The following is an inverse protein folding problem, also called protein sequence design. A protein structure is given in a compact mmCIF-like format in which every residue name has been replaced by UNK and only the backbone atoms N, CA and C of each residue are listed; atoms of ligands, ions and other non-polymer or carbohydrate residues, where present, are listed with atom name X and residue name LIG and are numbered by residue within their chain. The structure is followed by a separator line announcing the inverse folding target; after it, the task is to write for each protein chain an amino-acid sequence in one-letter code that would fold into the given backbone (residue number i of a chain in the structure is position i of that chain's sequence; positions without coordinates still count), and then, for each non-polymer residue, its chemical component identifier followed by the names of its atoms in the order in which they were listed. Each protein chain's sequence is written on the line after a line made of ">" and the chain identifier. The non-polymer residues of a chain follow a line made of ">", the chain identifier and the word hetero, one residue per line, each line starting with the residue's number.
data_IF_946246141248
#
_entry.id   IF_946246141248
#
_cell.length_a   1.000
_cell.length_b   1.000
_cell.length_c   1.000
_cell.angle_alpha   90.00
_cell.angle_beta   90.00
_cell.angle_gamma   90.00
#
_symmetry.space_group_name_H-M   'P 1'
#
loop_
_entity.id
_entity.type
_entity.pdbx_description
1 polymer ?
#
# COMPACT_ATOMS: atom_id res chain seq x y z
N UNK A 1 37.44 -1.04 36.02
CA UNK A 1 37.44 -0.16 35.41
C UNK A 1 36.79 -0.06 34.11
N UNK A 2 35.51 0.32 34.18
CA UNK A 2 34.67 0.04 32.67
C UNK A 2 34.93 1.61 31.83
N UNK A 3 35.12 1.74 30.76
CA UNK A 3 35.66 3.23 30.14
C UNK A 3 33.75 3.78 29.89
N UNK A 4 33.04 4.81 30.94
CA UNK A 4 31.94 5.06 30.51
C UNK A 4 32.25 5.88 29.46
N UNK A 5 33.04 6.63 29.17
CA UNK A 5 33.64 7.74 28.07
C UNK A 5 33.16 7.59 26.55
N UNK A 6 33.14 6.23 26.23
CA UNK A 6 32.95 5.96 24.94
C UNK A 6 31.39 5.42 24.44
N UNK A 7 30.96 5.04 25.72
CA UNK A 7 28.72 4.95 25.41
C UNK A 7 28.55 6.58 25.17
N UNK A 8 28.48 7.37 25.26
CA UNK A 8 28.23 8.46 25.94
C UNK A 8 28.28 9.59 24.38
N UNK A 9 29.40 8.98 23.01
CA UNK A 9 29.92 9.41 22.16
C UNK A 9 29.58 9.38 21.32
N UNK A 10 28.67 7.84 21.74
CA UNK A 10 28.03 7.34 20.19
C UNK A 10 26.48 7.67 20.85
N UNK A 11 26.19 8.00 21.81
CA UNK A 11 24.73 8.01 22.02
C UNK A 11 24.56 9.73 21.61
N UNK A 12 25.09 10.33 21.78
CA UNK A 12 25.42 11.76 20.73
C UNK A 12 25.23 12.05 19.51
N UNK A 13 26.05 10.71 18.85
CA UNK A 13 26.34 11.11 17.84
C UNK A 13 24.78 10.36 16.42
N UNK A 14 24.03 9.26 17.58
CA UNK A 14 23.05 8.78 17.26
C UNK A 14 22.04 9.20 17.23
N UNK A 15 21.92 10.42 18.20
CA UNK A 15 20.89 11.20 18.52
C UNK A 15 20.97 12.52 17.22
N UNK A 16 21.85 12.77 16.90
CA UNK A 16 22.38 13.50 15.70
C UNK A 16 22.02 13.59 14.37
N UNK A 17 22.24 11.84 14.03
CA UNK A 17 21.51 11.02 12.86
C UNK A 17 19.96 11.08 12.98
N UNK A 18 19.72 10.32 14.33
CA UNK A 18 17.93 10.45 14.48
C UNK A 18 16.98 12.15 13.72
N UNK A 19 18.15 13.61 15.05
CA UNK A 19 17.46 14.27 14.62
C UNK A 19 17.77 14.85 13.09
N UNK A 20 18.75 14.57 12.58
CA UNK A 20 19.06 14.75 10.80
C UNK A 20 17.76 14.30 10.03
N UNK A 21 17.22 12.83 10.14
CA UNK A 21 16.49 12.08 10.08
C UNK A 21 15.21 13.07 9.66
N UNK A 22 14.80 13.02 10.86
CA UNK A 22 13.15 13.23 11.62
C UNK A 22 13.27 14.83 10.51
N UNK A 23 14.57 15.81 10.69
CA UNK A 23 14.60 17.01 9.63
C UNK A 23 14.56 16.72 8.86
N UNK A 24 14.99 16.36 8.13
CA UNK A 24 14.92 15.77 6.76
C UNK A 24 13.32 15.23 6.09
N UNK A 25 13.00 14.24 7.03
CA UNK A 25 11.09 13.97 6.86
C UNK A 25 10.40 14.86 6.99
N UNK A 26 10.64 16.07 8.05
CA UNK A 26 9.88 16.85 8.02
C UNK A 26 9.47 18.10 6.88
N UNK A 27 11.20 18.05 6.31
CA UNK A 27 11.71 19.09 5.35
C UNK A 27 10.99 18.31 3.99
N UNK A 28 10.89 17.29 3.92
CA UNK A 28 10.34 16.87 2.69
C UNK A 28 8.82 16.93 2.89
N UNK A 29 7.98 16.90 3.94
CA UNK A 29 6.70 16.88 4.15
C UNK A 29 5.81 18.24 4.65
N UNK A 30 6.41 19.04 4.37
CA UNK A 30 6.28 20.90 4.25
C UNK A 30 6.33 21.11 2.35
N UNK A 31 6.76 20.60 1.85
CA UNK A 31 6.41 20.60 0.38
C UNK A 31 5.17 19.70 -0.10
N UNK A 32 4.86 18.74 0.76
CA UNK A 32 3.73 18.20 0.35
C UNK A 32 2.00 18.27 0.86
N UNK A 33 2.28 19.80 0.66
CA UNK A 33 1.12 20.16 1.61
C UNK A 33 0.33 21.65 0.58
N UNK A 34 0.78 20.81 -0.50
CA UNK A 34 0.48 21.89 -2.25
C UNK A 34 -1.35 20.85 -1.60
N UNK A 35 -2.42 22.11 -1.57
CA UNK A 35 -3.31 21.81 -1.82
C UNK A 35 -3.57 20.92 -2.81
N UNK A 36 -3.95 19.32 -2.56
CA UNK A 36 -4.50 18.58 -3.35
C UNK A 36 -5.27 18.59 -4.54
N UNK A 37 -5.56 19.26 -5.41
CA UNK A 37 -6.66 19.59 -6.21
C UNK A 37 -7.04 18.26 -6.70
N UNK A 38 -8.21 17.22 -6.76
CA UNK A 38 -7.72 16.19 -7.37
C UNK A 38 -7.51 16.53 -9.27
N UNK A 39 -5.94 16.28 -9.70
CA UNK A 39 -6.21 15.84 -10.80
C UNK A 39 -6.99 14.98 -11.81
N UNK A 40 -7.63 16.19 -12.28
CA UNK A 40 -9.04 15.61 -13.49
C UNK A 40 -8.41 14.86 -14.25
N UNK A 41 -7.43 14.99 -14.79
CA UNK A 41 -6.61 14.47 -15.84
C UNK A 41 -6.40 13.24 -15.68
N UNK A 42 -6.08 12.68 -14.46
CA UNK A 42 -5.92 11.22 -13.95
C UNK A 42 -6.81 10.21 -13.44
N UNK A 43 -6.84 9.47 -14.60
CA UNK A 43 -8.16 8.36 -14.22
C UNK A 43 -8.35 6.94 -13.87
N UNK A 44 -7.28 7.12 -12.53
CA UNK A 44 -6.99 6.05 -11.76
C UNK A 44 -7.91 5.30 -11.25
N UNK A 45 -8.28 4.16 -10.86
CA UNK A 45 -9.22 3.34 -9.64
C UNK A 45 -8.66 4.11 -8.36
N UNK A 46 -9.25 3.53 -7.12
CA UNK A 46 -8.88 3.49 -6.07
C UNK A 46 -8.26 2.45 -5.72
N UNK A 47 -6.84 2.96 -5.25
CA UNK A 47 -5.63 1.92 -4.78
C UNK A 47 -5.83 1.56 -2.86
N UNK A 48 -5.06 0.43 -2.40
CA UNK A 48 -5.11 0.40 -0.90
C UNK A 48 -3.73 0.98 -0.85
N UNK A 49 -3.04 1.36 0.85
CA UNK A 49 -2.13 2.17 0.99
C UNK A 49 -0.98 1.08 0.60
N UNK A 50 -0.49 -0.15 0.04
CA UNK A 50 0.25 -0.72 -0.67
C UNK A 50 0.24 -0.38 -2.27
N UNK A 51 -0.60 0.24 -2.70
CA UNK A 51 -0.89 0.87 -4.40
C UNK A 51 -1.39 -0.83 -4.95
N UNK A 52 -2.04 -0.95 -4.80
CA UNK A 52 -2.78 -2.12 -4.96
C UNK A 52 -3.83 -1.87 -5.51
N UNK A 53 -4.62 -2.10 -6.54
CA UNK A 53 -6.10 -2.20 -7.10
C UNK A 53 -7.05 -3.36 -6.59
N UNK A 54 -7.61 -2.73 -5.79
CA UNK A 54 -8.67 -4.24 -5.27
C UNK A 54 -9.59 -5.12 -6.21
N UNK A 55 -9.51 -5.92 -6.53
CA UNK A 55 -10.40 -6.94 -7.45
C UNK A 55 -11.61 -6.96 -6.41
N UNK A 56 -12.58 -6.88 -6.83
CA UNK A 56 -14.11 -6.71 -6.04
C UNK A 56 -13.46 -7.97 -4.86
N UNK A 57 -14.74 -7.05 -3.93
CA UNK A 57 -14.80 -7.41 -2.74
C UNK A 57 -14.10 -7.42 -1.83
N UNK A 58 -14.30 -6.11 -0.95
CA UNK A 58 -14.61 -6.19 0.63
C UNK A 58 -14.95 -7.07 1.29
N UNK A 59 -15.48 -8.21 0.85
CA UNK A 59 -15.60 -9.79 1.47
C UNK A 59 -15.84 -8.87 2.93
N UNK A 60 -16.83 -8.93 4.17
CA UNK A 60 -17.32 -8.82 5.25
C UNK A 60 -16.05 -10.00 5.92
N UNK A 61 -15.35 -9.23 6.73
CA UNK A 61 -14.17 -10.16 6.95
C UNK A 61 -13.10 -10.45 6.48
N UNK A 62 -12.41 -10.11 5.51
CA UNK A 62 -11.54 -10.37 4.81
C UNK A 62 -10.54 -8.49 5.63
N UNK A 63 -10.51 -8.73 6.48
CA UNK A 63 -9.34 -7.14 7.49
C UNK A 63 -8.18 -7.61 6.49
N UNK A 64 -7.86 -6.39 5.72
CA UNK A 64 -6.50 -6.11 5.04
C UNK A 64 -4.96 -5.85 6.22
N UNK A 65 -3.98 -6.12 6.33
CA UNK A 65 -3.40 -6.13 7.92
C UNK A 65 -3.24 -4.57 8.44
N UNK A 66 -3.54 -4.10 6.87
CA UNK A 66 -3.35 -2.25 7.21
C UNK A 66 -4.85 -1.40 6.84
N UNK A 67 -5.98 -1.95 7.35
CA UNK A 67 -6.90 -1.32 7.77
C UNK A 67 -7.67 -1.02 5.90
N UNK A 68 -8.79 -0.32 6.49
CA UNK A 68 -9.08 0.16 5.14
C UNK A 68 -8.80 2.18 4.75
N UNK A 69 -7.47 1.80 4.06
CA UNK A 69 -7.41 3.36 3.82
C UNK A 69 -7.15 3.19 1.93
N UNK A 70 -8.05 3.92 1.44
CA UNK A 70 -7.82 4.28 0.23
C UNK A 70 -6.61 5.34 -0.25
N UNK A 71 -5.85 4.88 -0.97
CA UNK A 71 -5.02 6.36 -1.92
C UNK A 71 -5.41 7.07 -3.06
N UNK A 72 -5.80 7.61 -3.06
CA UNK A 72 -6.08 8.50 -4.04
C UNK A 72 -4.87 9.19 -4.84
N UNK A 73 -4.47 8.90 -5.80
CA UNK A 73 -3.13 8.67 -6.23
C UNK A 73 -3.40 10.54 -7.17
N UNK A 74 -2.32 11.43 -7.08
CA UNK A 74 -2.02 12.75 -8.12
C UNK A 74 -1.08 12.45 -8.68
N UNK A 75 -0.62 13.39 -9.99
CA UNK A 75 0.11 13.38 -10.53
C UNK A 75 1.60 13.47 -10.61
N UNK A 76 2.34 12.71 -10.56
CA UNK A 76 3.74 12.21 -9.96
C UNK A 76 3.97 11.88 -8.68
N UNK A 77 4.87 12.20 -7.61
CA UNK A 77 5.20 11.34 -7.31
C UNK A 77 4.60 11.17 -5.75
N UNK A 78 3.58 9.80 -4.95
CA UNK A 78 3.17 9.65 -4.21
C UNK A 78 3.38 8.92 -2.99
N UNK A 79 3.44 9.12 -2.07
CA UNK A 79 3.73 8.21 -0.78
C UNK A 79 2.79 8.15 0.01
N UNK A 80 2.95 6.83 0.74
CA UNK A 80 2.22 6.79 1.90
C UNK A 80 2.52 5.72 2.70
N UNK A 81 2.32 6.06 4.35
CA UNK A 81 3.60 5.41 5.51
C UNK A 81 1.88 5.10 6.11
N UNK A 82 2.12 3.86 6.89
CA UNK A 82 0.98 3.71 7.58
C UNK A 82 1.87 2.65 8.67
N UNK A 83 1.01 2.82 9.75
CA UNK A 83 1.21 1.58 11.12
C UNK A 83 -0.31 1.39 11.90
N UNK A 84 -0.29 0.26 11.99
CA UNK A 84 -1.52 -0.34 13.12
C UNK A 84 -1.03 -1.13 14.04
N UNK A 85 -2.30 -1.24 15.06
CA UNK A 85 -2.05 -2.16 16.26
C UNK A 85 -3.85 -2.68 16.11
N UNK A 86 -3.16 -4.05 16.39
CA UNK A 86 -4.62 -4.87 16.49
C UNK A 86 -4.47 -6.14 17.16
N UNK A 87 -5.57 -6.59 17.30
CA UNK A 87 -5.38 -7.56 18.51
C UNK A 87 -6.78 -8.70 18.17
N UNK A 88 -6.25 -9.63 18.13
CA UNK A 88 -7.52 -11.03 18.08
C UNK A 88 -8.30 -11.50 19.28
N UNK A 89 -9.07 -11.66 19.48
CA UNK A 89 -10.22 -12.38 20.53
C UNK A 89 -10.46 -13.26 19.83
N UNK A 90 -10.42 -14.35 20.74
CA UNK A 90 -11.07 -15.75 20.63
C UNK A 90 -10.34 -16.89 21.11
N UNK A 91 -10.53 -18.23 20.86
CA UNK A 91 -10.53 -19.32 20.85
C UNK A 91 -9.09 -19.69 20.00
N UNK A 92 -9.07 -19.23 18.73
CA UNK A 92 -8.44 -19.35 17.88
C UNK A 92 -7.37 -18.29 17.56
N UNK A 93 -7.88 -16.99 18.15
CA UNK A 93 -6.82 -15.53 17.56
C UNK A 93 -5.56 -16.10 18.26
N UNK A 94 -4.96 -15.85 17.97
CA UNK A 94 -3.36 -15.53 18.02
C UNK A 94 -3.54 -14.72 19.45
N UNK A 95 -2.50 -14.87 20.73
CA UNK A 95 -2.37 -14.15 21.76
C UNK A 95 -1.63 -12.96 21.65
N UNK A 96 -1.83 -11.62 21.92
CA UNK A 96 -1.37 -10.65 22.32
C UNK A 96 -1.72 -9.77 21.32
N UNK A 97 -0.85 -8.45 20.91
CA UNK A 97 -1.25 -7.52 20.23
C UNK A 97 -0.54 -7.61 18.91
N UNK A 98 -1.10 -7.34 18.12
CA UNK A 98 -0.15 -7.47 16.50
C UNK A 98 0.01 -5.78 16.16
N UNK A 99 1.54 -5.66 15.66
CA UNK A 99 1.64 -4.74 14.90
C UNK A 99 2.33 -4.92 13.46
N UNK A 100 1.76 -3.54 12.79
CA UNK A 100 1.61 -3.79 11.15
C UNK A 100 2.63 -2.50 10.83
N UNK A 101 3.21 -2.26 9.79
CA UNK A 101 3.59 -1.14 9.15
C UNK A 101 3.74 -1.13 7.75
N UNK A 102 3.17 -0.29 7.02
CA UNK A 102 3.67 -0.23 5.54
C UNK A 102 4.28 1.34 5.23
N UNK A 103 4.93 0.77 3.94
CA UNK A 103 5.39 2.27 3.36
C UNK A 103 5.54 1.72 1.71
N UNK A 104 5.06 2.72 1.56
CA UNK A 104 4.75 2.93 -0.18
C UNK A 104 4.90 4.08 -0.80
N UNK A 105 5.39 3.89 -2.55
CA UNK A 105 6.10 4.60 -3.18
C UNK A 105 5.45 4.69 -4.41
N UNK A 106 4.35 5.15 -5.37
CA UNK A 106 3.94 5.43 -6.46
C UNK A 106 3.79 6.45 -7.50
N UNK A 107 4.91 6.40 -8.40
CA UNK A 107 4.67 7.60 -9.30
C UNK A 107 3.44 7.30 -10.82
N UNK A 108 2.81 7.95 -10.38
CA UNK A 108 1.30 8.51 -11.30
C UNK A 108 1.71 9.72 -12.25
N UNK A 109 1.02 9.01 -13.55
CA UNK A 109 1.42 9.71 -14.85
C UNK A 109 0.26 9.61 -15.93
N UNK A 110 -0.47 10.71 -16.50
CA UNK A 110 -1.43 10.51 -17.56
C UNK A 110 -0.86 10.41 -18.69
N UNK A 111 -0.51 9.80 -19.26
CA UNK A 111 -0.11 9.36 -20.48
C UNK A 111 -0.59 10.60 -21.38
N UNK A 112 -2.42 10.65 -21.49
CA UNK A 112 -2.75 11.64 -22.07
C UNK A 112 -3.64 11.45 -21.68
N UNK A 113 -5.60 12.35 -22.22
CA UNK A 113 -6.54 12.51 -21.61
C UNK A 113 -7.45 11.30 -21.44
N UNK A 114 -7.10 10.20 -21.71
CA UNK A 114 -7.75 8.88 -21.38
C UNK A 114 -6.87 7.75 -20.86
N UNK A 115 -5.40 7.59 -21.06
CA UNK A 115 -4.42 7.08 -20.42
C UNK A 115 -3.30 7.26 -19.24
N UNK A 116 -4.14 6.79 -18.78
CA UNK A 116 -3.12 7.22 -16.96
C UNK A 116 -2.46 5.27 -16.51
N UNK A 117 -1.47 5.92 -16.11
CA UNK A 117 -0.41 5.12 -15.52
C UNK A 117 0.02 5.32 -13.93
N UNK A 118 0.12 4.36 -13.11
CA UNK A 118 0.94 4.43 -11.86
C UNK A 118 1.66 3.08 -11.89
N UNK A 119 3.13 3.38 -11.02
CA UNK A 119 3.58 2.00 -10.68
C UNK A 119 4.58 2.24 -9.67
N UNK A 120 4.89 1.83 -8.82
CA UNK A 120 5.61 1.84 -7.61
C UNK A 120 6.33 0.88 -6.95
N UNK A 121 6.67 0.90 -5.60
CA UNK A 121 6.72 -0.25 -4.78
C UNK A 121 6.07 -0.28 -3.61
N UNK A 122 6.43 -1.31 -2.64
CA UNK A 122 5.79 -1.41 -1.48
C UNK A 122 7.07 -2.43 -0.56
N UNK A 123 6.64 -2.03 0.60
CA UNK A 123 6.83 -2.26 2.12
C UNK A 123 6.14 -2.56 3.02
N UNK A 124 6.05 -4.19 3.35
CA UNK A 124 4.72 -4.43 4.69
C UNK A 124 5.48 -4.94 5.46
N UNK A 125 5.35 -4.69 7.16
CA UNK A 125 5.87 -5.37 7.70
C UNK A 125 4.88 -5.80 9.10
N UNK A 126 4.25 -7.32 9.00
CA UNK A 126 3.31 -7.36 10.42
C UNK A 126 4.11 -8.46 11.59
N UNK A 127 3.82 -8.30 12.59
CA UNK A 127 3.91 -8.83 13.72
C UNK A 127 3.00 -9.38 14.59
N UNK A 128 2.47 -10.62 14.99
CA UNK A 128 1.44 -11.21 15.92
C UNK A 128 1.55 -12.25 16.26
N UNK A 129 1.38 -12.41 17.31
CA UNK A 129 1.82 -14.16 18.22
C UNK A 129 2.66 -14.95 17.82
N UNK A 130 4.32 -14.38 17.49
CA UNK A 130 5.74 -14.59 17.51
C UNK A 130 5.18 -14.82 15.88
N UNK A 131 4.61 -14.57 14.71
CA UNK A 131 4.69 -14.75 13.99
C UNK A 131 5.33 -13.22 12.92
N UNK A 132 5.82 -13.35 12.21
CA UNK A 132 7.07 -12.31 11.14
C UNK A 132 6.67 -12.39 10.12
N UNK A 133 5.91 -11.09 9.42
CA UNK A 133 5.84 -11.25 7.96
C UNK A 133 6.20 -10.21 7.41
N UNK A 134 6.87 -10.32 6.41
CA UNK A 134 7.88 -9.49 5.68
C UNK A 134 7.72 -9.20 4.15
N UNK A 135 6.90 -8.09 3.75
CA UNK A 135 6.74 -7.94 2.31
C UNK A 135 7.08 -6.76 1.20
N UNK A 136 7.66 -7.45 0.50
CA UNK A 136 8.47 -5.90 -0.36
C UNK A 136 8.55 -6.50 -1.91
N UNK A 137 7.40 -5.40 -2.65
CA UNK A 137 7.06 -6.11 -4.09
C UNK A 137 7.09 -4.23 -5.15
N UNK A 138 6.95 -4.73 -5.99
CA UNK A 138 6.22 -3.80 -7.29
C UNK A 138 4.88 -4.21 -7.33
N UNK A 139 3.75 -2.67 -7.53
CA UNK A 139 2.68 -2.42 -7.79
C UNK A 139 2.59 -1.34 -8.91
N UNK A 140 1.71 -1.58 -9.60
CA UNK A 140 1.30 -1.03 -10.80
C UNK A 140 -0.11 -1.35 -11.57
N UNK A 141 -0.50 -0.07 -12.12
CA UNK A 141 -2.03 -0.07 -12.61
C UNK A 141 -1.80 0.86 -14.04
N UNK A 142 -2.75 0.74 -15.21
CA UNK A 142 -3.05 1.29 -16.05
C UNK A 142 -4.29 1.02 -16.27
N UNK A 143 -4.86 2.33 -16.22
CA UNK A 143 -6.16 2.74 -16.93
C UNK A 143 -6.51 3.34 -17.70
N UNK A 144 -7.54 3.30 -18.95
CA UNK A 144 -7.78 3.48 -19.55
C UNK A 144 -9.10 4.09 -19.53
N UNK A 145 -10.07 4.84 -20.01
CA UNK A 145 -11.05 5.52 -20.15
C UNK A 145 -11.65 5.60 -21.36
N UNK A 146 -12.23 4.96 -21.87
CA UNK A 146 -13.21 4.47 -23.27
C UNK A 146 -13.70 5.76 -23.51
N UNK A 147 -14.63 6.36 -22.53
CA UNK A 147 -15.56 7.08 -22.43
C UNK A 147 -16.24 7.57 -20.75
N UNK A 148 -17.47 8.25 -20.88
CA UNK A 148 -17.19 9.20 -19.84
C UNK A 148 -17.55 7.97 -18.66
N UNK A 149 -18.33 6.93 -19.44
CA UNK A 149 -19.17 5.73 -18.62
C UNK A 149 -18.16 4.50 -18.59
N UNK A 150 -17.38 4.60 -19.72
CA UNK A 150 -16.40 3.19 -19.48
C UNK A 150 -15.20 3.55 -18.87
N UNK A 151 -15.01 2.37 -18.38
CA UNK A 151 -13.06 2.55 -17.78
C UNK A 151 -12.68 1.09 -18.20
N UNK A 152 -11.26 1.07 -18.15
CA UNK A 152 -10.64 -0.33 -18.25
C UNK A 152 -9.44 -0.41 -17.52
N UNK A 153 -8.79 -1.57 -16.54
CA UNK A 153 -7.76 -1.53 -16.05
C UNK A 153 -7.27 -2.92 -16.13
N UNK A 154 -5.36 -2.30 -16.43
CA UNK A 154 -4.67 -3.69 -15.96
C UNK A 154 -4.03 -3.41 -14.95
N UNK A 155 -3.52 -4.54 -13.84
CA UNK A 155 -3.30 -3.79 -12.66
C UNK A 155 -1.95 -5.45 -12.44
N UNK A 156 -1.34 -4.88 -11.59
CA UNK A 156 -0.39 -6.33 -11.15
C UNK A 156 0.36 -5.97 -10.20
N UNK A 157 0.83 -6.99 -9.48
CA UNK A 157 1.84 -7.03 -8.29
C UNK A 157 2.74 -8.52 -8.23
N UNK A 158 4.07 -7.89 -7.87
CA UNK A 158 5.12 -8.53 -8.11
C UNK A 158 5.81 -8.81 -6.69
N UNK A 159 5.28 -9.51 -5.57
CA UNK A 159 6.15 -9.79 -4.51
C UNK A 159 8.03 -10.06 -4.99
N UNK A 160 9.01 -9.33 -4.41
CA UNK A 160 10.48 -9.25 -4.53
C UNK A 160 10.77 -10.49 -3.12
N UNK A 161 10.17 -10.68 -1.86
CA UNK A 161 10.46 -11.45 -0.74
C UNK A 161 9.64 -12.43 -0.79
N UNK A 162 9.81 -13.65 -0.84
CA UNK A 162 8.61 -14.94 -0.55
C UNK A 162 8.37 -15.02 0.97
N UNK A 163 7.18 -14.65 0.91
CA UNK A 163 6.91 -14.15 2.78
C UNK A 163 6.64 -15.77 3.41
N UNK A 164 7.24 -16.89 4.14
CA UNK A 164 6.88 -17.89 4.80
C UNK A 164 5.15 -17.32 5.81
N UNK A 165 4.25 -17.76 4.96
CA UNK A 165 2.97 -17.19 5.61
C UNK A 165 2.57 -18.41 6.16
N UNK A 166 1.55 -18.20 7.29
CA UNK A 166 1.18 -19.33 8.30
C UNK A 166 0.30 -19.67 7.33
N UNK A 167 -0.54 -20.70 7.55
CA UNK A 167 -1.78 -21.27 6.78
C UNK A 167 -3.09 -20.26 6.55
N UNK A 168 -3.32 -19.43 7.71
CA UNK A 168 -4.40 -18.74 8.18
C UNK A 168 -4.41 -17.35 7.09
N UNK A 169 -2.73 -16.91 6.73
CA UNK A 169 -2.46 -15.83 5.82
C UNK A 169 -2.71 -16.02 4.53
N UNK A 170 -2.68 -17.36 4.08
CA UNK A 170 -2.58 -17.95 2.48
C UNK A 170 -3.25 -17.04 1.76
N UNK A 171 -4.55 -17.01 2.28
CA UNK A 171 -6.00 -16.13 1.59
C UNK A 171 -5.67 -14.86 1.43
N UNK A 172 -5.01 -14.18 2.50
CA UNK A 172 -4.95 -12.83 2.22
C UNK A 172 -4.56 -12.33 1.04
N UNK A 173 -5.54 -11.28 0.54
CA UNK A 173 -5.63 -10.50 -0.78
C UNK A 173 -4.56 -10.06 -1.03
N UNK A 174 -3.87 -9.18 0.14
CA UNK A 174 -2.92 -8.17 -0.38
C UNK A 174 -1.19 -8.89 -0.54
N UNK A 175 -0.70 -10.08 -0.19
CA UNK A 175 0.08 -10.79 -0.26
C UNK A 175 0.19 -11.90 -1.85
N UNK A 176 1.35 -11.82 -2.18
CA UNK A 176 1.82 -12.92 -3.32
C UNK A 176 2.00 -12.16 -4.83
N UNK A 177 2.01 -12.94 -5.22
CA UNK A 177 2.09 -12.51 -7.47
C UNK A 177 0.58 -12.28 -7.69
N UNK A 178 0.14 -11.02 -8.12
CA UNK A 178 -0.84 -11.08 -8.80
C UNK A 178 -0.40 -10.91 -10.40
N UNK A 179 -2.03 -10.54 -11.36
CA UNK A 179 -2.14 -9.98 -12.35
C UNK A 179 -3.66 -10.11 -12.73
N UNK A 180 -3.80 -8.55 -13.42
CA UNK A 180 -5.28 -8.86 -13.31
C UNK A 180 -6.02 -7.55 -14.25
N UNK A 181 -6.97 -7.81 -14.85
CA UNK A 181 -7.80 -7.06 -15.68
C UNK A 181 -9.02 -6.59 -15.45
N UNK A 182 -9.63 -5.40 -15.23
CA UNK A 182 -11.29 -5.29 -14.61
C UNK A 182 -11.78 -4.00 -15.73
N UNK A 183 -13.26 -4.54 -15.99
CA UNK A 183 -13.95 -3.53 -16.68
C UNK A 183 -14.99 -2.74 -15.70
N UNK A 184 -15.01 -1.32 -15.63
CA UNK A 184 -16.28 -0.30 -15.05
C UNK A 184 -17.21 0.23 -16.02
N UNK A 185 -18.10 0.19 -15.28
CA UNK A 185 -19.35 0.83 -16.04
C UNK A 185 -20.13 1.67 -14.95
N UNK A 186 -20.03 3.07 -15.61
CA UNK A 186 -20.57 4.34 -14.28
C UNK A 186 -21.77 4.37 -15.19
N UNK A 187 -22.79 4.08 -14.23
CA UNK A 187 -24.63 4.16 -14.72
C UNK A 187 -24.90 5.46 -14.28
N UNK A 188 -24.60 5.62 -12.74
CA UNK A 188 -24.80 7.09 -12.35
C UNK A 188 -23.21 7.61 -11.70
N UNK A 189 -22.95 8.89 -11.01
CA UNK A 189 -21.99 9.18 -10.37
C UNK A 189 -21.84 8.23 -9.42
N UNK A 190 -22.78 7.66 -8.61
CA UNK A 190 -23.06 7.06 -7.26
C UNK A 190 -22.72 5.60 -7.38
N UNK A 191 -23.22 5.02 -8.28
CA UNK A 191 -23.45 3.65 -8.69
C UNK A 191 -22.85 3.43 -10.18
N UNK A 192 -21.89 2.30 -10.09
CA UNK A 192 -21.18 1.57 -10.95
C UNK A 192 -21.10 0.10 -11.03
N UNK A 193 -21.05 -0.50 -12.07
CA UNK A 193 -21.00 -2.11 -12.10
C UNK A 193 -19.60 -2.02 -12.32
N UNK A 194 -18.50 -3.50 -12.09
CA UNK A 194 -17.52 -3.72 -12.14
C UNK A 194 -17.02 -5.02 -12.35
N UNK A 195 -16.29 -6.12 -13.31
CA UNK A 195 -16.02 -6.94 -13.38
C UNK A 195 -14.59 -7.07 -13.76
N UNK A 196 -13.90 -8.12 -13.04
CA UNK A 196 -12.55 -8.21 -13.18
C UNK A 196 -12.31 -9.97 -12.98
N UNK A 197 -10.92 -10.15 -13.95
CA UNK A 197 -10.67 -11.60 -14.00
C UNK A 197 -9.59 -11.00 -13.55
N UNK A 198 -8.55 -12.00 -12.04
CA UNK A 198 -7.34 -12.37 -11.42
C UNK A 198 -6.63 -13.49 -11.81
N UNK A 199 -5.55 -13.54 -11.80
CA UNK A 199 -4.73 -15.17 -11.47
C UNK A 199 -3.87 -14.74 -10.23
N UNK A 200 -3.65 -15.51 -9.71
CA UNK A 200 -3.29 -15.01 -8.35
C UNK A 200 -1.29 -16.39 -8.09
N UNK A 201 -0.63 -16.16 -7.64
CA UNK A 201 0.05 -17.37 -7.40
C UNK A 201 0.50 -16.62 -5.70
N UNK A 202 -0.01 -17.30 -5.05
CA UNK A 202 -0.10 -18.00 -3.62
C UNK A 202 1.33 -17.96 -3.40
N UNK A 203 2.34 -17.50 -2.16
CA UNK A 203 3.89 -17.61 -2.02
C UNK A 203 4.09 -18.69 -1.61
#
# INVERSE_FOLDING_TARGET
>A
MWNIGYFCSDMKTMIRHIALTAALILALSAKAQETLVPDSTLHLPELNSLGQMHAISRWPGSYGLMGYQNWDLHKGMNLSLGASVFAGFGKYAPSGAGFAQNASGMYAWPINDKLSFAAGVYLLNATWGGFNLRDTGLSGVLSYRFNERWEGYLYGQKSLIEPKLPYYLYYNPELGDRIGAAVKYNVTPSFYIQLSVEERRLP
#
